data_IF_364401158512
#
_entry.id   IF_364401158512
#
_cell.length_a   1.000
_cell.length_b   1.000
_cell.length_c   1.000
_cell.angle_alpha   90.00
_cell.angle_beta   90.00
_cell.angle_gamma   90.00
#
_symmetry.space_group_name_H-M   'P 1'
#
loop_
_entity.id
_entity.type
_entity.pdbx_description
1 polymer ?
#
# COMPACT_ATOMS: atom_id res chain seq x y z
N UNK A 1 -27.49 4.51 -23.56
CA UNK A 1 -27.52 5.09 -22.32
C UNK A 1 -27.90 6.70 -22.08
N UNK A 2 -28.80 6.95 -21.51
CA UNK A 2 -29.92 8.13 -21.26
C UNK A 2 -29.07 8.85 -19.96
N UNK A 3 -28.41 9.56 -19.62
CA UNK A 3 -27.94 10.26 -18.92
C UNK A 3 -28.30 10.92 -18.04
N UNK A 4 -29.19 10.99 -17.08
CA UNK A 4 -29.88 12.13 -16.18
C UNK A 4 -29.26 13.12 -15.36
N UNK A 5 -29.76 14.19 -14.94
CA UNK A 5 -29.22 15.15 -13.78
C UNK A 5 -29.46 14.69 -12.97
N UNK A 6 -30.20 13.45 -12.51
CA UNK A 6 -29.75 12.57 -10.83
C UNK A 6 -29.24 12.33 -11.01
N UNK A 7 -28.16 11.09 -12.13
CA UNK A 7 -26.91 10.56 -12.49
C UNK A 7 -25.48 11.45 -12.13
N UNK A 8 -25.63 12.70 -12.71
CA UNK A 8 -24.65 13.98 -12.29
C UNK A 8 -24.51 14.11 -10.89
N UNK A 9 -26.06 14.20 -10.31
CA UNK A 9 -25.89 14.22 -8.35
C UNK A 9 -25.44 13.32 -8.08
N UNK A 10 -25.39 12.34 -8.20
CA UNK A 10 -25.10 11.07 -7.68
C UNK A 10 -23.21 11.02 -7.59
N UNK A 11 -23.19 11.04 -8.88
CA UNK A 11 -21.55 11.22 -9.15
C UNK A 11 -20.79 12.14 -8.42
N UNK A 12 -21.63 13.73 -8.78
CA UNK A 12 -21.10 14.59 -7.24
C UNK A 12 -21.14 14.12 -6.44
N UNK A 13 -21.86 14.00 -5.81
CA UNK A 13 -22.23 13.66 -4.12
C UNK A 13 -21.29 12.27 -3.80
N UNK A 14 -20.94 11.00 -4.41
CA UNK A 14 -20.32 10.42 -4.40
C UNK A 14 -18.87 10.46 -4.33
N UNK A 15 -18.67 11.14 -5.28
CA UNK A 15 -16.49 12.51 -5.55
C UNK A 15 -16.38 13.29 -4.42
N UNK A 16 -17.52 14.28 -3.60
CA UNK A 16 -16.96 14.80 -2.65
C UNK A 16 -17.05 14.24 -1.30
N UNK A 17 -17.94 12.79 -1.34
CA UNK A 17 -18.17 11.81 0.08
C UNK A 17 -16.76 11.40 0.06
N UNK A 18 -15.85 11.00 -1.51
CA UNK A 18 -14.54 9.92 -1.73
C UNK A 18 -13.73 10.80 -1.20
N UNK A 19 -13.52 12.19 -1.98
CA UNK A 19 -12.89 13.49 -1.83
C UNK A 19 -12.27 13.78 -0.32
N UNK A 20 -14.00 14.11 0.45
CA UNK A 20 -13.93 13.92 1.82
C UNK A 20 -13.24 13.36 2.42
N UNK A 21 -13.50 11.60 2.60
CA UNK A 21 -12.82 10.17 3.66
C UNK A 21 -11.63 10.34 2.84
N UNK A 22 -10.60 10.65 1.77
CA UNK A 22 -9.61 10.69 1.38
C UNK A 22 -8.62 11.37 1.77
N UNK A 23 -9.13 12.64 2.76
CA UNK A 23 -7.72 13.17 3.68
C UNK A 23 -7.67 12.72 4.65
N UNK A 24 -8.56 12.49 5.85
CA UNK A 24 -7.88 11.73 6.77
C UNK A 24 -7.39 10.36 6.25
N UNK A 25 -8.57 9.66 5.84
CA UNK A 25 -7.89 8.45 5.12
C UNK A 25 -6.24 8.33 4.72
N UNK A 26 -5.95 9.02 4.26
CA UNK A 26 -4.34 9.30 3.59
C UNK A 26 -3.60 8.68 5.21
N UNK A 27 -3.76 9.89 6.08
CA UNK A 27 -3.31 9.59 7.57
C UNK A 27 -3.24 8.53 8.33
N UNK A 28 -4.36 8.03 7.77
CA UNK A 28 -4.81 6.61 9.00
C UNK A 28 -4.31 5.69 8.10
N UNK A 29 -3.72 5.65 6.50
CA UNK A 29 -3.38 5.03 6.22
C UNK A 29 -1.38 4.85 6.09
N UNK A 30 -0.82 5.86 6.43
CA UNK A 30 0.48 6.12 6.78
C UNK A 30 0.65 5.81 8.32
N UNK A 31 -0.84 6.03 9.24
CA UNK A 31 -0.54 5.41 10.58
C UNK A 31 -0.99 4.50 10.67
N UNK A 32 -1.11 3.37 9.71
CA UNK A 32 -1.40 1.73 9.65
C UNK A 32 -2.68 1.67 10.61
N UNK A 33 -3.43 2.53 10.46
CA UNK A 33 -4.57 2.54 11.60
C UNK A 33 -5.60 2.59 10.36
N UNK A 34 -5.34 2.19 9.24
CA UNK A 34 -6.86 2.62 7.82
C UNK A 34 -8.23 1.51 8.34
N UNK A 35 -8.13 0.57 9.35
CA UNK A 35 -9.67 -0.27 10.48
C UNK A 35 -10.00 1.23 10.56
N UNK A 36 -9.35 2.11 11.49
CA UNK A 36 -9.83 2.78 12.35
C UNK A 36 -11.08 3.54 11.63
N UNK A 37 -11.27 4.17 10.18
CA UNK A 37 -12.53 4.25 9.65
C UNK A 37 -13.86 3.42 9.88
N UNK A 38 -13.34 2.39 9.68
CA UNK A 38 -14.45 1.91 9.83
C UNK A 38 -14.95 1.00 11.44
N UNK A 39 -14.28 0.99 12.28
CA UNK A 39 -13.99 0.81 13.61
C UNK A 39 -15.34 2.42 14.06
N UNK A 40 -14.75 3.35 13.61
CA UNK A 40 -15.55 4.73 13.95
C UNK A 40 -16.83 4.61 13.13
N UNK A 41 -17.51 4.54 11.90
CA UNK A 41 -18.20 3.91 11.42
C UNK A 41 -19.35 3.40 12.09
N UNK A 42 -18.84 2.09 12.72
CA UNK A 42 -20.07 1.60 13.32
C UNK A 42 -20.23 1.50 14.57
N UNK A 43 -19.79 2.62 15.44
CA UNK A 43 -19.18 2.59 16.89
C UNK A 43 -20.23 4.14 17.23
N UNK A 44 -20.10 4.82 15.71
CA UNK A 44 -21.50 6.41 15.90
C UNK A 44 -22.90 5.55 15.82
N UNK A 45 -23.88 4.49 15.71
CA UNK A 45 -24.91 3.88 16.15
C UNK A 45 -25.14 4.37 17.66
N UNK A 46 -24.42 3.90 18.51
CA UNK A 46 -24.91 4.42 20.13
C UNK A 46 -24.40 5.98 20.15
N UNK A 47 -23.97 6.66 19.56
CA UNK A 47 -23.60 8.00 19.80
C UNK A 47 -25.22 8.56 18.93
N UNK A 48 -25.81 7.90 17.86
CA UNK A 48 -26.83 8.84 16.99
C UNK A 48 -28.08 8.47 18.46
N UNK A 49 -27.94 6.90 18.28
CA UNK A 49 -29.02 6.41 19.63
C UNK A 49 -28.93 7.14 20.87
N UNK A 50 -27.85 7.22 21.66
CA UNK A 50 -28.11 8.23 22.90
C UNK A 50 -28.24 9.67 22.68
N UNK A 51 -27.97 10.41 21.31
CA UNK A 51 -28.34 11.70 21.21
C UNK A 51 -29.78 12.02 20.63
N UNK A 52 -30.71 11.07 20.24
CA UNK A 52 -32.20 10.88 19.72
C UNK A 52 -32.60 10.57 21.21
N UNK A 53 -31.96 9.73 21.80
CA UNK A 53 -32.99 9.49 23.47
C UNK A 53 -33.17 10.83 24.41
N UNK A 54 -31.77 11.44 24.07
CA UNK A 54 -31.42 12.46 24.90
C UNK A 54 -32.68 13.91 24.57
N UNK A 55 -32.40 14.06 23.36
CA UNK A 55 -33.48 15.07 22.96
C UNK A 55 -34.67 14.83 22.07
N UNK A 56 -35.17 13.85 22.17
CA UNK A 56 -36.25 13.24 21.69
C UNK A 56 -36.61 13.82 20.13
N UNK A 57 -35.83 14.05 19.85
CA UNK A 57 -35.77 15.08 17.94
C UNK A 57 -34.65 14.22 17.83
N UNK A 58 -35.19 13.93 16.11
CA UNK A 58 -34.16 13.71 14.96
C UNK A 58 -33.70 15.23 14.09
N UNK A 59 -32.98 15.63 15.32
CA UNK A 59 -31.75 16.99 14.59
C UNK A 59 -30.70 16.61 14.36
N UNK A 60 -30.15 16.67 13.25
CA UNK A 60 -29.20 16.05 12.34
C UNK A 60 -28.01 16.66 13.14
N UNK A 61 -27.98 17.61 14.17
CA UNK A 61 -26.85 18.56 14.62
C UNK A 61 -26.34 17.89 15.76
N UNK A 62 -27.37 17.49 16.74
CA UNK A 62 -27.47 16.69 17.98
C UNK A 62 -27.23 15.40 17.59
N UNK A 63 -27.31 14.52 16.56
CA UNK A 63 -26.79 13.41 16.18
C UNK A 63 -25.35 13.24 15.90
N UNK A 64 -25.02 14.46 15.05
CA UNK A 64 -23.79 14.58 14.48
C UNK A 64 -22.79 14.69 15.93
N UNK A 65 -23.03 15.54 16.64
CA UNK A 65 -22.34 15.47 17.80
C UNK A 65 -22.54 14.00 18.74
N UNK A 66 -23.16 13.49 19.03
CA UNK A 66 -23.74 12.27 19.40
C UNK A 66 -22.15 11.41 19.12
N UNK A 67 -22.50 11.38 17.80
CA UNK A 67 -21.57 10.49 16.69
C UNK A 67 -20.53 10.88 16.83
N UNK A 68 -19.90 12.05 17.03
CA UNK A 68 -17.96 12.47 16.69
C UNK A 68 -18.17 12.15 18.55
N UNK A 69 -18.89 12.43 19.42
CA UNK A 69 -18.57 12.01 21.09
C UNK A 69 -18.15 10.89 21.26
N UNK A 70 -18.55 9.65 20.45
CA UNK A 70 -18.91 8.35 20.88
C UNK A 70 -17.90 7.61 19.57
N UNK A 71 -17.10 8.77 18.65
CA UNK A 71 -16.16 8.64 17.92
C UNK A 71 -14.97 8.50 19.05
N UNK A 72 -15.15 9.82 19.44
CA UNK A 72 -13.57 10.45 20.27
C UNK A 72 -13.80 9.12 21.22
N UNK A 73 -14.62 8.59 21.79
CA UNK A 73 -14.28 7.58 23.01
C UNK A 73 -14.16 6.22 22.22
N UNK A 74 -14.64 6.16 21.29
CA UNK A 74 -13.73 4.86 20.13
C UNK A 74 -12.39 5.02 20.40
N UNK A 75 -11.74 6.12 19.76
CA UNK A 75 -10.54 6.30 19.48
C UNK A 75 -9.53 6.28 21.21
N UNK A 76 -10.49 7.11 22.41
CA UNK A 76 -9.57 6.84 23.17
C UNK A 76 -9.62 5.45 23.97
N UNK A 77 -10.62 4.46 23.95
CA UNK A 77 -10.38 3.17 24.23
C UNK A 77 -9.80 2.17 23.23
N UNK A 78 -9.77 2.33 22.15
CA UNK A 78 -8.42 1.95 21.19
C UNK A 78 -7.09 1.90 21.69
N UNK A 79 -6.76 3.61 21.77
CA UNK A 79 -5.62 3.64 22.49
C UNK A 79 -5.18 3.32 23.89
N UNK A 80 -6.30 3.05 24.99
CA UNK A 80 -6.71 2.66 26.24
C UNK A 80 -5.61 1.63 26.51
N UNK A 81 -6.35 0.89 25.34
CA UNK A 81 -6.31 -1.00 25.16
C UNK A 81 -4.55 -1.25 24.91
N UNK A 82 -4.42 -0.39 23.54
CA UNK A 82 -2.85 -0.67 23.03
C UNK A 82 -1.98 -0.13 24.31
N UNK A 83 -1.89 0.90 24.57
CA UNK A 83 -1.20 1.63 25.43
C UNK A 83 -0.95 0.61 27.14
N UNK A 84 -1.87 0.68 28.05
CA UNK A 84 -2.18 -0.56 29.39
C UNK A 84 -2.07 -1.84 29.14
N UNK A 85 -2.91 -2.18 28.14
CA UNK A 85 -2.77 -3.68 27.69
C UNK A 85 -2.13 -4.49 26.90
N UNK A 86 -1.01 -3.75 26.16
CA UNK A 86 -0.24 -3.86 25.24
C UNK A 86 -1.04 -4.82 23.96
N UNK A 87 -1.83 -4.78 23.98
CA UNK A 87 -2.63 -5.52 22.48
C UNK A 87 -2.79 -4.54 21.49
N UNK A 88 -2.07 -5.65 20.39
CA UNK A 88 -2.18 -4.76 18.79
C UNK A 88 -3.20 -4.04 18.67
N UNK A 89 -2.80 -3.16 17.52
CA UNK A 89 -3.46 -2.48 17.13
C UNK A 89 -4.60 -2.58 16.48
N UNK A 90 -5.03 -3.64 15.86
CA UNK A 90 -6.07 -4.22 14.99
C UNK A 90 -7.27 -5.24 15.84
N UNK A 91 -6.63 -5.77 17.00
CA UNK A 91 -7.23 -6.74 18.08
C UNK A 91 -8.21 -5.40 18.87
N UNK A 92 -7.36 -4.29 19.19
CA UNK A 92 -7.82 -3.38 19.85
C UNK A 92 -8.92 -2.76 19.26
N UNK A 93 -9.10 -2.49 18.14
CA UNK A 93 -10.19 -2.02 17.15
C UNK A 93 -11.03 -3.04 17.19
N UNK A 94 -11.03 -4.12 16.80
CA UNK A 94 -11.90 -5.08 16.89
C UNK A 94 -13.11 -5.44 18.55
N UNK A 95 -12.20 -4.85 19.32
CA UNK A 95 -12.77 -5.57 20.87
C UNK A 95 -13.46 -3.98 20.77
N UNK A 96 -13.03 -3.04 20.70
CA UNK A 96 -14.27 -1.87 21.07
C UNK A 96 -14.91 -1.69 20.13
N UNK A 97 -14.62 -1.98 18.90
CA UNK A 97 -15.67 -1.64 17.76
C UNK A 97 -16.77 -2.92 17.93
N UNK A 98 -16.45 -4.46 18.73
CA UNK A 98 -17.62 -4.64 18.51
C UNK A 98 -18.74 -4.63 20.16
N UNK A 99 -17.84 -4.39 20.71
CA UNK A 99 -18.83 -3.88 22.00
C UNK A 99 -19.71 -2.97 21.62
N UNK A 100 -19.16 -1.58 20.99
CA UNK A 100 -19.60 -0.32 21.33
C UNK A 100 -20.99 -0.36 20.19
N UNK A 101 -20.84 -1.76 19.29
CA UNK A 101 -21.55 -1.75 17.58
C UNK A 101 -22.83 -2.54 18.58
N UNK A 102 -22.80 -3.76 19.27
CA UNK A 102 -23.48 -4.21 19.90
C UNK A 102 -24.52 -3.44 21.08
N UNK A 103 -23.47 -2.69 22.23
CA UNK A 103 -23.82 -1.54 23.18
C UNK A 103 -25.37 -0.44 21.63
N UNK A 104 -24.90 -0.08 20.45
CA UNK A 104 -25.30 0.75 19.84
C UNK A 104 -26.84 0.06 19.66
N UNK A 105 -26.76 -1.30 18.75
CA UNK A 105 -28.15 -2.26 18.56
C UNK A 105 -28.91 -1.87 19.30
N UNK A 106 -28.33 -2.43 20.98
CA UNK A 106 -29.61 -2.55 22.37
C UNK A 106 -30.01 -1.42 22.45
N UNK A 107 -29.47 -0.03 22.50
CA UNK A 107 -30.18 1.21 22.72
C UNK A 107 -31.29 1.59 21.39
N UNK A 108 -30.69 1.45 20.12
CA UNK A 108 -31.55 1.40 19.09
C UNK A 108 -32.48 0.60 19.36
N UNK A 109 -32.81 -0.95 19.52
CA UNK A 109 -34.06 -1.41 19.63
C UNK A 109 -34.92 -0.58 20.64
N UNK A 110 -34.62 0.08 22.03
CA UNK A 110 -35.34 0.83 23.16
C UNK A 110 -35.69 1.85 22.54
N UNK A 111 -34.93 2.67 21.38
CA UNK A 111 -35.53 3.97 20.97
C UNK A 111 -36.84 3.65 20.12
N UNK A 112 -36.52 2.24 19.18
CA UNK A 112 -37.33 2.02 18.03
C UNK A 112 -38.83 1.77 18.36
N UNK A 113 -38.70 1.43 19.72
CA UNK A 113 -40.18 1.04 20.38
C UNK A 113 -41.28 2.23 20.30
N UNK A 114 -40.82 3.38 19.97
CA UNK A 114 -41.29 4.76 19.38
C UNK A 114 -41.37 5.36 18.31
N UNK A 115 -40.45 4.62 17.25
CA UNK A 115 -40.47 5.37 16.00
C UNK A 115 -39.23 4.48 14.87
N UNK A 116 -40.33 4.17 13.57
CA UNK A 116 -39.73 3.68 12.74
C UNK A 116 -38.49 3.73 12.13
N UNK A 117 -37.10 3.49 12.94
CA UNK A 117 -35.97 4.07 12.50
C UNK A 117 -35.21 2.17 11.54
N UNK A 118 -35.20 2.31 10.61
CA UNK A 118 -34.97 0.96 9.60
C UNK A 118 -33.53 1.21 9.67
N UNK A 119 -32.75 0.00 10.39
CA UNK A 119 -31.58 -0.12 10.67
C UNK A 119 -30.69 -0.14 9.56
N UNK A 120 -31.61 -0.99 8.77
CA UNK A 120 -30.88 -1.06 7.11
C UNK A 120 -30.72 0.17 6.13
N UNK A 121 -31.60 1.03 6.50
CA UNK A 121 -31.41 2.14 5.78
C UNK A 121 -30.42 2.99 6.14
N UNK A 122 -30.06 3.09 7.27
CA UNK A 122 -28.68 3.60 8.20
C UNK A 122 -27.61 3.08 7.44
N UNK A 123 -27.34 1.82 7.41
CA UNK A 123 -26.25 0.95 7.46
C UNK A 123 -25.85 1.27 5.45
N UNK A 124 -27.36 0.75 4.90
CA UNK A 124 -26.79 0.62 3.17
C UNK A 124 -26.45 1.96 2.63
N UNK A 125 -27.26 2.71 2.84
CA UNK A 125 -27.60 4.18 2.44
C UNK A 125 -28.23 4.64 0.80
N UNK A 126 -28.76 5.18 0.60
CA UNK A 126 -29.45 5.07 -0.65
C UNK A 126 -28.33 6.11 -1.64
N UNK A 127 -27.77 6.09 -2.12
CA UNK A 127 -27.32 7.49 -2.80
C UNK A 127 -28.30 8.02 -3.71
N UNK A 128 -28.74 6.88 -4.67
CA UNK A 128 -29.67 6.64 -5.32
C UNK A 128 -30.82 7.83 -4.97
N UNK A 129 -31.42 7.83 -4.04
CA UNK A 129 -32.55 8.77 -3.21
C UNK A 129 -31.40 9.72 -2.97
N UNK A 130 -30.61 10.23 -2.74
CA UNK A 130 -29.77 11.44 -2.07
C UNK A 130 -30.43 12.67 -3.20
N UNK A 131 -30.85 12.74 -4.19
CA UNK A 131 -31.29 13.57 -5.11
C UNK A 131 -32.59 14.01 -4.55
N UNK A 132 -33.46 13.16 -4.10
CA UNK A 132 -34.69 13.37 -3.43
C UNK A 132 -34.75 14.12 -2.06
N UNK A 133 -33.47 14.44 -1.32
CA UNK A 133 -33.46 15.16 -0.23
C UNK A 133 -33.00 16.23 -0.82
N UNK A 134 -33.87 17.10 -1.10
CA UNK A 134 -33.67 18.50 -1.74
C UNK A 134 -33.95 19.67 -0.53
N UNK A 135 -32.88 20.48 -0.08
CA UNK A 135 -33.04 21.29 0.94
C UNK A 135 -34.18 22.74 -0.15
N UNK A 136 -35.62 22.43 1.13
CA UNK A 136 -36.51 23.53 0.85
C UNK A 136 -36.06 25.21 0.42
N UNK A 137 -35.07 25.18 0.68
CA UNK A 137 -34.76 26.85 0.68
C UNK A 137 -33.31 26.71 0.10
N UNK A 138 -32.88 25.81 -0.27
CA UNK A 138 -31.31 25.66 -1.44
C UNK A 138 -32.01 25.58 -3.10
N UNK A 139 -31.13 26.51 -3.80
CA UNK A 139 -31.15 26.74 -5.15
C UNK A 139 -31.24 25.16 -6.03
N UNK A 140 -31.91 24.09 -5.55
CA UNK A 140 -32.15 22.69 -6.19
C UNK A 140 -30.83 22.35 -5.51
N UNK A 141 -30.09 22.45 -5.09
CA UNK A 141 -28.96 21.49 -4.78
C UNK A 141 -29.11 20.38 -3.63
N UNK A 142 -28.98 19.09 -3.80
CA UNK A 142 -29.05 17.73 -2.79
C UNK A 142 -28.27 18.33 -1.57
N UNK A 143 -29.28 18.06 -0.64
CA UNK A 143 -28.43 18.35 0.96
C UNK A 143 -27.22 17.33 1.07
N UNK A 144 -26.98 16.25 0.38
CA UNK A 144 -25.99 15.80 0.71
C UNK A 144 -24.83 16.24 -0.18
N UNK A 145 -24.81 16.49 -1.01
CA UNK A 145 -23.92 17.40 -1.51
C UNK A 145 -23.61 18.68 -0.83
N UNK A 146 -24.32 19.14 0.18
CA UNK A 146 -23.49 20.21 0.63
C UNK A 146 -23.16 19.74 2.35
N UNK A 147 -23.82 18.65 2.70
CA UNK A 147 -22.97 18.33 3.74
C UNK A 147 -21.88 17.59 3.44
N UNK A 148 -21.89 16.76 2.76
CA UNK A 148 -20.41 15.70 1.89
C UNK A 148 -19.33 17.44 1.37
N UNK A 149 -19.74 18.46 0.85
CA UNK A 149 -18.91 19.27 0.30
C UNK A 149 -18.31 20.56 1.34
N UNK A 150 -19.32 20.51 2.40
CA UNK A 150 -18.76 21.58 4.10
C UNK A 150 -17.46 20.20 4.56
N UNK A 151 -18.13 19.04 4.89
CA UNK A 151 -17.22 17.89 5.44
C UNK A 151 -15.20 18.37 4.36
N UNK A 152 -15.52 18.16 3.08
CA UNK A 152 -14.37 18.23 2.06
C UNK A 152 -13.86 19.35 2.16
N UNK A 153 -14.58 20.71 2.57
CA UNK A 153 -13.89 21.80 2.84
C UNK A 153 -13.33 22.15 4.34
N UNK A 154 -13.84 21.90 5.12
CA UNK A 154 -13.49 21.11 6.92
C UNK A 154 -11.87 20.44 6.69
N UNK A 155 -11.58 19.60 6.56
CA UNK A 155 -11.24 18.60 6.40
C UNK A 155 -9.74 19.29 5.74
N UNK A 156 -10.02 19.69 4.28
CA UNK A 156 -9.05 20.07 3.77
C UNK A 156 -8.66 21.26 4.19
N UNK A 157 -9.39 22.34 5.07
CA UNK A 157 -8.57 23.45 5.67
C UNK A 157 -8.07 22.74 6.82
N UNK A 158 -8.51 21.97 7.52
CA UNK A 158 -7.45 21.52 8.70
C UNK A 158 -6.21 20.48 8.08
N UNK A 159 -6.66 20.12 6.95
CA UNK A 159 -5.34 19.35 6.47
C UNK A 159 -3.89 20.48 6.27
N UNK A 160 -5.31 21.85 5.50
CA UNK A 160 -3.70 22.85 5.07
C UNK A 160 -3.21 23.73 6.66
N UNK A 161 -4.18 23.66 7.19
CA UNK A 161 -3.59 24.42 8.34
C UNK A 161 -2.11 23.28 9.08
N UNK A 162 -2.80 22.45 9.65
CA UNK A 162 -1.61 21.49 10.29
C UNK A 162 -1.07 20.08 9.16
N UNK A 163 -0.40 20.75 7.79
CA UNK A 163 -0.05 19.71 6.96
C UNK A 163 1.72 19.27 7.78
N UNK A 164 1.96 20.41 8.28
CA UNK A 164 3.49 19.59 8.50
C UNK A 164 3.72 19.28 9.80
N UNK A 165 2.34 19.69 10.46
CA UNK A 165 2.12 18.47 12.22
C UNK A 165 1.81 17.11 11.45
N UNK A 166 0.94 17.18 10.59
CA UNK A 166 0.39 15.94 10.42
C UNK A 166 1.37 14.87 9.74
N UNK A 167 2.11 15.79 8.75
CA UNK A 167 3.10 15.20 7.87
C UNK A 167 4.42 14.18 9.07
N UNK A 168 5.08 15.22 10.02
CA UNK A 168 6.21 15.14 10.76
C UNK A 168 5.02 14.15 11.94
N UNK A 169 3.88 14.05 12.58
CA UNK A 169 3.64 13.06 13.79
C UNK A 169 3.34 11.06 12.52
N UNK A 170 2.96 11.51 11.33
CA UNK A 170 2.57 9.85 10.46
C UNK A 170 3.89 9.74 10.71
N UNK A 171 5.03 10.03 10.11
CA UNK A 171 6.26 9.14 9.93
C UNK A 171 7.02 9.02 11.20
N UNK A 172 7.30 10.06 12.19
CA UNK A 172 8.26 10.13 13.56
C UNK A 172 7.88 10.75 14.44
N UNK A 173 6.64 10.55 15.24
CA UNK A 173 6.04 11.06 16.68
C UNK A 173 7.20 11.52 17.63
N UNK A 174 8.35 10.63 17.77
CA UNK A 174 9.10 10.77 18.73
C UNK A 174 10.04 12.30 17.98
N UNK A 175 10.05 12.54 17.06
CA UNK A 175 11.04 14.02 16.14
C UNK A 175 9.69 14.92 16.33
N UNK A 176 8.40 14.60 16.06
CA UNK A 176 7.70 15.69 16.28
C UNK A 176 7.22 15.87 17.48
N UNK A 177 7.51 15.03 18.78
CA UNK A 177 7.13 15.52 19.94
C UNK A 177 8.90 16.45 20.25
N UNK A 178 10.18 16.36 19.87
CA UNK A 178 11.34 17.04 20.29
C UNK A 178 10.86 18.58 19.62
N UNK A 179 10.23 18.44 18.36
CA UNK A 179 10.13 19.71 18.07
C UNK A 179 8.59 20.49 18.72
N UNK A 180 8.17 19.96 19.86
CA UNK A 180 7.47 21.10 20.39
C UNK A 180 5.70 20.32 20.06
N UNK A 181 5.84 19.36 19.01
CA UNK A 181 4.42 19.37 18.38
C UNK A 181 3.96 17.92 19.32
N UNK A 182 2.50 18.16 19.85
CA UNK A 182 2.24 17.10 20.50
C UNK A 182 1.26 16.07 19.66
N UNK A 183 2.15 14.50 19.68
CA UNK A 183 1.37 13.82 18.95
C UNK A 183 0.25 13.37 19.51
N UNK A 184 -0.15 13.15 20.57
CA UNK A 184 -1.62 13.16 21.13
C UNK A 184 -2.78 14.08 20.64
N UNK A 185 -2.21 15.28 20.78
CA UNK A 185 -3.56 16.12 19.62
C UNK A 185 -3.60 16.27 18.26
N UNK A 186 -2.36 15.48 17.58
CA UNK A 186 -2.98 15.63 16.36
C UNK A 186 -3.48 14.20 16.05
N UNK A 187 -3.28 12.66 16.81
CA UNK A 187 -4.06 11.92 16.67
C UNK A 187 -5.51 12.01 17.18
N UNK A 188 -5.99 12.63 18.29
CA UNK A 188 -7.58 13.08 18.68
C UNK A 188 -8.34 13.95 17.27
N UNK A 189 -7.09 14.53 17.10
CA UNK A 189 -7.38 16.43 15.83
C UNK A 189 -8.16 15.23 14.51
N UNK A 190 -7.33 14.22 14.36
CA UNK A 190 -7.60 12.85 12.93
C UNK A 190 -8.80 12.50 13.37
N UNK A 191 -8.71 11.76 14.33
CA UNK A 191 -9.84 11.01 14.66
C UNK A 191 -11.46 11.48 14.93
N UNK A 192 -11.12 13.23 15.46
CA UNK A 192 -12.50 13.83 15.36
C UNK A 192 -13.24 14.42 13.35
N UNK A 193 -11.47 14.36 12.61
CA UNK A 193 -12.05 14.64 11.67
C UNK A 193 -12.83 13.34 10.66
N UNK A 194 -12.13 12.09 11.25
CA UNK A 194 -12.31 10.92 10.56
C UNK A 194 -14.34 10.78 10.92
N UNK A 195 -14.69 10.78 12.13
CA UNK A 195 -15.31 10.78 12.94
C UNK A 195 -16.52 11.39 12.10
N UNK A 196 -16.55 12.59 11.95
CA UNK A 196 -17.38 14.02 11.88
C UNK A 196 -17.84 13.27 10.18
N UNK A 197 -16.16 13.35 9.55
CA UNK A 197 -16.55 12.53 7.88
C UNK A 197 -17.39 11.41 7.68
N UNK A 198 -17.00 10.24 8.80
CA UNK A 198 -18.23 9.32 8.15
C UNK A 198 -19.07 9.03 8.80
N UNK A 199 -19.70 10.04 10.00
CA UNK A 199 -21.20 9.96 10.06
C UNK A 199 -21.42 11.15 9.01
N UNK A 200 -21.19 12.22 8.58
CA UNK A 200 -21.54 13.13 7.33
C UNK A 200 -21.70 12.44 6.24
N UNK A 201 -21.23 10.89 5.62
CA UNK A 201 -21.03 10.56 4.42
C UNK A 201 -22.42 9.46 4.73
N UNK A 202 -22.26 8.50 5.96
CA UNK A 202 -23.53 7.75 5.99
C UNK A 202 -24.64 7.79 6.18
N UNK A 203 -25.54 9.20 6.17
CA UNK A 203 -26.55 9.30 6.10
C UNK A 203 -26.76 9.60 4.53
N UNK A 204 -25.73 10.11 4.09
CA UNK A 204 -25.72 9.89 1.83
C UNK A 204 -25.58 8.92 1.67
N UNK A 205 -24.38 8.49 1.76
CA UNK A 205 -24.15 7.39 0.60
C UNK A 205 -24.05 5.75 1.19
N UNK A 206 -24.16 5.49 2.67
CA UNK A 206 -23.63 4.56 3.26
C UNK A 206 -22.59 3.82 3.86
N UNK A 207 -22.48 2.83 4.50
CA UNK A 207 -21.41 1.88 5.44
C UNK A 207 -20.54 1.93 4.54
N UNK A 208 -20.54 0.85 3.44
CA UNK A 208 -19.63 0.16 2.04
C UNK A 208 -19.23 1.31 1.90
N UNK A 209 -20.02 2.10 0.97
CA UNK A 209 -18.68 3.65 0.41
C UNK A 209 -18.09 4.22 1.34
N UNK A 210 -18.28 4.99 2.24
CA UNK A 210 -17.51 5.11 3.22
C UNK A 210 -16.06 4.67 3.69
N UNK A 211 -16.43 3.61 4.18
CA UNK A 211 -15.22 2.63 4.56
C UNK A 211 -14.05 2.40 3.10
N UNK A 212 -14.93 2.07 2.19
CA UNK A 212 -14.11 1.77 0.91
C UNK A 212 -13.24 3.21 0.31
N UNK A 213 -13.89 4.19 0.73
CA UNK A 213 -12.87 5.17 0.57
C UNK A 213 -12.09 6.21 1.15
N UNK A 214 -12.52 5.57 2.70
CA UNK A 214 -11.08 5.92 3.90
C UNK A 214 -9.74 5.13 3.24
N UNK A 215 -10.57 4.11 2.98
CA UNK A 215 -9.06 2.52 2.76
C UNK A 215 -8.39 3.04 0.98
N UNK A 216 -9.02 2.58 0.30
CA UNK A 216 -8.94 2.34 -1.06
C UNK A 216 -8.00 3.52 -1.80
N UNK A 217 -8.74 4.45 -2.17
CA UNK A 217 -7.79 5.52 -2.78
C UNK A 217 -6.64 5.66 -2.08
N UNK A 218 -6.62 6.06 -0.71
CA UNK A 218 -5.42 6.53 -0.13
C UNK A 218 -4.07 5.24 -0.23
N UNK A 219 -4.87 4.05 0.21
CA UNK A 219 -3.94 3.03 0.18
C UNK A 219 -3.07 2.85 -1.64
N UNK A 220 -4.45 3.20 -2.74
CA UNK A 220 -3.23 3.13 -4.05
C UNK A 220 -2.41 4.15 -3.96
N UNK A 221 -2.99 5.03 -3.62
CA UNK A 221 -1.64 6.49 -3.60
C UNK A 221 -0.51 6.01 -3.17
N UNK A 222 -0.99 5.42 -1.76
CA UNK A 222 0.81 4.74 -1.04
C UNK A 222 1.37 4.16 -1.76
N UNK A 223 0.75 3.31 -2.81
CA UNK A 223 1.78 1.90 -3.51
C UNK A 223 2.35 2.81 -4.62
N UNK A 224 1.75 4.22 -5.69
CA UNK A 224 2.03 4.68 -6.45
C UNK A 224 3.27 5.82 -6.04
N UNK A 225 3.32 6.50 -4.99
CA UNK A 225 3.95 7.15 -4.56
C UNK A 225 4.42 7.39 -3.35
N UNK A 226 6.10 8.07 -2.70
CA UNK A 226 6.39 7.67 -2.00
C UNK A 226 6.26 9.23 -1.23
N UNK A 227 6.08 10.56 -2.02
CA UNK A 227 6.21 12.10 -2.02
C UNK A 227 4.67 12.24 -0.76
N UNK A 228 4.12 12.77 -0.04
CA UNK A 228 3.10 12.82 1.14
C UNK A 228 2.50 13.90 0.49
N UNK A 229 2.72 15.11 -0.56
CA UNK A 229 2.02 15.98 -1.24
C UNK A 229 0.98 15.16 -2.22
N UNK A 230 1.79 14.25 -3.19
CA UNK A 230 1.43 13.69 -4.11
C UNK A 230 0.55 12.63 -3.88
N UNK A 231 0.77 12.23 -2.81
CA UNK A 231 -0.32 10.88 -2.05
C UNK A 231 -1.04 11.19 -1.65
N UNK A 232 -1.75 12.83 -0.88
CA UNK A 232 -2.68 13.40 -0.77
C UNK A 232 -3.59 13.65 -1.89
N UNK A 233 -3.04 14.39 -3.09
CA UNK A 233 -3.46 14.71 -4.55
C UNK A 233 -3.94 13.58 -5.11
N UNK A 234 -3.22 12.27 -5.57
CA UNK A 234 -3.28 10.96 -5.84
C UNK A 234 -4.58 10.71 -5.05
N UNK A 235 -4.65 10.57 -4.02
CA UNK A 235 -5.98 9.89 -2.91
C UNK A 235 -6.94 10.49 -3.43
N UNK A 236 -7.30 11.87 -3.04
CA UNK A 236 -8.82 12.23 -3.57
C UNK A 236 -8.82 12.28 -5.40
N UNK A 237 -7.78 12.41 -6.41
CA UNK A 237 -8.22 12.23 -7.70
C UNK A 237 -8.62 10.77 -8.00
N UNK A 238 -8.13 9.67 -7.36
CA UNK A 238 -8.43 7.85 -7.46
C UNK A 238 -9.76 7.89 -6.65
N UNK A 239 -10.43 9.03 -5.33
CA UNK A 239 -11.69 8.71 -4.83
C UNK A 239 -12.42 9.03 -6.12
N UNK A 240 -12.44 10.56 -6.33
CA UNK A 240 -13.47 10.87 -7.29
C UNK A 240 -13.50 10.20 -8.41
N UNK A 241 -12.25 9.75 -9.18
CA UNK A 241 -12.24 8.40 -10.52
C UNK A 241 -12.78 7.84 -10.23
N UNK A 242 -12.91 6.68 -9.05
CA UNK A 242 -13.42 5.42 -8.46
C UNK A 242 -15.49 6.02 -8.44
N UNK A 243 -15.55 6.87 -8.07
CA UNK A 243 -17.19 7.35 -7.85
C UNK A 243 -17.77 7.47 -9.11
N UNK A 244 -16.80 8.04 -10.20
CA UNK A 244 -17.15 8.44 -11.50
C UNK A 244 -17.15 7.07 -12.35
N UNK A 245 -16.12 6.48 -12.27
CA UNK A 245 -16.29 4.86 -12.37
C UNK A 245 -17.60 4.04 -12.31
N UNK A 246 -17.55 3.83 -10.95
CA UNK A 246 -18.47 2.82 -10.39
C UNK A 246 -19.71 3.22 -10.73
N UNK A 247 -20.04 4.42 -11.04
CA UNK A 247 -21.81 5.24 -11.61
C UNK A 247 -21.41 4.40 -12.49
N UNK A 248 -20.80 4.92 -13.32
CA UNK A 248 -20.74 4.17 -14.83
C UNK A 248 -20.94 3.01 -15.05
N UNK A 249 -20.12 2.19 -14.00
CA UNK A 249 -20.29 0.83 -14.20
C UNK A 249 -21.45 0.32 -13.60
N UNK A 250 -22.13 0.66 -12.88
CA UNK A 250 -23.45 0.41 -12.07
C UNK A 250 -24.44 0.26 -13.42
N UNK A 251 -24.53 1.35 -14.19
CA UNK A 251 -25.86 1.19 -14.98
C UNK A 251 -25.11 0.28 -16.13
N UNK A 252 -23.99 -0.04 -16.78
CA UNK A 252 -23.31 0.04 -17.78
C UNK A 252 -23.44 -1.82 -17.66
N UNK A 253 -22.25 -2.48 -16.62
CA UNK A 253 -22.39 -3.66 -16.32
C UNK A 253 -23.41 -4.50 -16.43
N UNK A 254 -23.98 -3.97 -15.17
CA UNK A 254 -25.63 -4.83 -15.66
C UNK A 254 -25.87 -5.53 -16.56
N UNK A 255 -26.52 -4.51 -16.95
CA UNK A 255 -26.97 -4.84 -18.97
C UNK A 255 -26.44 -5.72 -19.58
N UNK A 256 -25.28 -5.99 -18.84
CA UNK A 256 -24.66 -6.86 -19.80
C UNK A 256 -25.23 -8.85 -19.64
N UNK A 257 -25.25 -8.64 -18.98
CA UNK A 257 -25.89 -9.85 -17.86
C UNK A 257 -27.49 -10.05 -18.04
N UNK A 258 -28.29 -8.97 -18.37
CA UNK A 258 -29.84 -9.14 -18.55
C UNK A 258 -30.16 -8.26 -17.46
N UNK A 259 -29.10 -7.66 -16.27
CA UNK A 259 -30.36 -6.88 -15.38
C UNK A 259 -30.19 -5.56 -15.50
N UNK A 260 -31.09 -4.28 -15.09
CA UNK A 260 -31.93 -3.16 -15.01
C UNK A 260 -30.41 -2.35 -14.63
N UNK A 261 -29.83 -2.81 -13.34
CA UNK A 261 -28.84 -2.06 -12.98
C UNK A 261 -28.52 -2.52 -11.46
N UNK A 262 -27.57 -1.95 -10.57
CA UNK A 262 -27.02 -2.69 -9.23
C UNK A 262 -27.03 -1.22 -8.03
N UNK A 263 -26.35 -1.50 -7.44
CA UNK A 263 -26.09 -0.41 -6.01
C UNK A 263 -24.97 0.53 -6.69
N UNK A 264 -25.33 1.22 -6.87
CA UNK A 264 -24.28 2.58 -7.21
C UNK A 264 -22.93 3.16 -6.26
N UNK A 265 -23.38 2.68 -5.04
CA UNK A 265 -22.41 2.75 -3.83
C UNK A 265 -21.28 1.09 -3.63
N UNK A 266 -21.99 0.39 -4.23
CA UNK A 266 -21.23 -1.27 -3.99
C UNK A 266 -20.25 -1.11 -5.31
N UNK A 267 -20.57 -0.59 -6.40
CA UNK A 267 -20.18 -0.32 -7.70
C UNK A 267 -19.16 0.63 -7.51
N UNK A 268 -18.84 1.59 -7.27
CA UNK A 268 -18.05 2.36 -6.68
C UNK A 268 -16.83 2.03 -5.73
N UNK A 269 -17.38 1.25 -5.20
CA UNK A 269 -16.56 0.16 -3.84
C UNK A 269 -15.49 -0.35 -4.89
N UNK A 270 -16.15 -1.24 -5.69
CA UNK A 270 -15.62 -2.09 -6.58
C UNK A 270 -15.14 -0.89 -7.78
N UNK A 271 -15.20 -0.60 -8.15
CA UNK A 271 -14.47 0.42 -8.99
C UNK A 271 -13.13 0.96 -8.43
N UNK A 272 -13.25 1.33 -7.25
CA UNK A 272 -12.02 1.50 -6.44
C UNK A 272 -11.23 -0.03 -6.01
N UNK A 273 -11.79 -0.99 -5.66
CA UNK A 273 -10.57 -2.07 -5.39
C UNK A 273 -9.99 -2.26 -6.88
N UNK A 274 -10.56 -2.22 -8.27
CA UNK A 274 -9.79 -2.63 -9.34
C UNK A 274 -8.91 -1.73 -9.46
N UNK A 275 -9.05 -0.22 -9.35
CA UNK A 275 -7.79 0.70 -9.61
C UNK A 275 -7.04 0.49 -8.42
N UNK A 276 -7.13 -0.30 -7.07
CA UNK A 276 -6.08 -0.57 -6.20
C UNK A 276 -5.38 -2.05 -6.91
N UNK A 277 -6.20 -3.19 -7.29
CA UNK A 277 -5.45 -4.30 -8.20
C UNK A 277 -4.17 -3.54 -9.21
N UNK A 278 -4.82 -2.65 -10.00
CA UNK A 278 -4.09 -2.14 -10.90
C UNK A 278 -3.23 -1.67 -10.61
N UNK A 279 -3.05 -0.57 -9.80
CA UNK A 279 -1.71 0.23 -8.81
C UNK A 279 -0.76 -1.25 -8.55
N UNK A 280 -1.50 -1.80 -7.59
CA UNK A 280 -0.62 -3.25 -7.37
C UNK A 280 0.21 -3.52 -8.30
N UNK A 281 -0.55 -4.04 -9.41
CA UNK A 281 -0.03 -4.94 -10.27
C UNK A 281 1.23 -4.15 -10.91
N UNK A 282 0.84 -2.44 -11.64
CA UNK A 282 1.57 -2.26 -12.24
C UNK A 282 2.46 -1.13 -11.65
N UNK A 283 2.17 -0.59 -10.42
CA UNK A 283 2.87 0.43 -9.87
C UNK A 283 4.71 0.65 -10.21
N UNK A 284 5.24 1.47 -10.55
CA UNK A 284 6.82 1.14 -10.87
C UNK A 284 7.74 1.53 -9.67
N UNK A 285 7.06 2.13 -8.46
CA UNK A 285 8.28 1.09 -7.22
C UNK A 285 8.20 -0.02 -6.63
N UNK A 286 6.73 -0.30 -6.31
CA UNK A 286 6.33 -1.38 -5.81
C UNK A 286 5.57 -2.61 -5.73
N UNK A 287 5.33 -2.72 -7.58
CA UNK A 287 4.20 -3.48 -8.88
C UNK A 287 4.64 -4.63 -8.57
N UNK A 288 3.61 -5.71 -8.38
CA UNK A 288 4.03 -7.16 -8.58
C UNK A 288 5.45 -7.71 -9.99
N UNK A 289 4.70 -6.89 -10.82
CA UNK A 289 5.00 -6.81 -12.41
C UNK A 289 6.55 -6.32 -12.27
N UNK A 290 6.67 -5.50 -11.86
CA UNK A 290 7.98 -4.66 -12.18
C UNK A 290 8.70 -5.80 -10.71
N UNK A 291 8.50 -6.24 -9.57
CA UNK A 291 9.08 -7.04 -9.02
C UNK A 291 9.83 -8.54 -9.60
N UNK A 292 9.03 -8.79 -9.90
CA UNK A 292 9.32 -10.09 -11.34
C UNK A 292 9.79 -10.24 -12.08
N UNK A 293 9.66 -8.57 -12.97
CA UNK A 293 10.65 -8.80 -14.23
C UNK A 293 11.86 -8.38 -13.89
N UNK A 294 12.25 -7.21 -12.64
CA UNK A 294 13.47 -7.19 -11.72
C UNK A 294 14.41 -8.29 -11.41
N UNK A 295 13.42 -9.20 -10.47
CA UNK A 295 13.98 -10.43 -10.08
C UNK A 295 14.40 -11.58 -11.11
N UNK A 296 13.70 -11.62 -12.05
CA UNK A 296 14.28 -12.49 -13.21
C UNK A 296 15.75 -11.72 -13.94
N UNK A 297 15.44 -10.77 -13.90
CA UNK A 297 16.51 -9.41 -14.74
C UNK A 297 18.09 -9.91 -13.87
N UNK A 298 18.03 -9.76 -12.45
CA UNK A 298 19.04 -9.99 -11.71
C UNK A 298 19.55 -11.54 -11.78
N UNK A 299 18.45 -12.08 -11.51
CA UNK A 299 18.58 -13.82 -11.08
C UNK A 299 19.56 -14.09 -12.89
N UNK A 300 18.81 -13.61 -13.81
CA UNK A 300 19.56 -13.92 -15.15
C UNK A 300 20.86 -13.78 -15.31
N UNK A 301 21.55 -12.62 -14.28
CA UNK A 301 22.82 -11.58 -14.26
C UNK A 301 23.72 -12.24 -13.63
N UNK A 302 22.97 -12.96 -12.67
CA UNK A 302 23.72 -13.34 -11.08
C UNK A 302 24.53 -14.79 -11.87
N UNK A 303 23.25 -15.48 -12.74
CA UNK A 303 23.57 -16.89 -13.22
C UNK A 303 24.59 -16.82 -14.21
N UNK A 304 24.48 -16.02 -15.15
CA UNK A 304 25.68 -15.07 -16.26
C UNK A 304 27.06 -14.87 -15.67
N UNK A 305 27.29 -14.18 -14.64
CA UNK A 305 28.53 -14.09 -13.90
C UNK A 305 28.78 -15.54 -13.39
N UNK A 306 27.90 -15.99 -12.54
CA UNK A 306 28.54 -17.62 -11.96
C UNK A 306 29.12 -18.83 -12.91
N UNK A 307 28.12 -18.44 -14.38
CA UNK A 307 29.11 -19.56 -15.26
C UNK A 307 30.33 -18.47 -15.96
N UNK A 308 30.66 -17.43 -16.21
CA UNK A 308 31.84 -16.83 -16.58
C UNK A 308 32.50 -17.20 -15.37
N UNK A 309 32.51 -16.92 -13.86
CA UNK A 309 33.67 -16.96 -12.99
C UNK A 309 33.69 -18.92 -12.60
N UNK A 310 32.64 -19.98 -12.93
CA UNK A 310 33.16 -21.12 -13.36
C UNK A 310 34.00 -21.37 -14.69
N UNK A 311 33.43 -21.26 -15.31
CA UNK A 311 34.29 -21.70 -16.81
C UNK A 311 35.77 -21.01 -16.35
N UNK A 312 35.87 -19.44 -15.91
CA UNK A 312 37.37 -19.27 -15.58
C UNK A 312 38.37 -20.50 -14.73
N UNK A 313 37.33 -20.60 -13.47
CA UNK A 313 38.08 -21.32 -12.68
C UNK A 313 38.47 -22.84 -13.01
N UNK A 314 37.95 -23.44 -14.34
CA UNK A 314 38.20 -24.54 -15.08
C UNK A 314 38.91 -24.27 -15.98
N UNK A 315 39.21 -23.16 -16.65
CA UNK A 315 40.65 -22.56 -17.51
C UNK A 315 41.73 -22.49 -16.72
N UNK A 316 41.81 -21.95 -15.48
CA UNK A 316 42.80 -21.76 -14.39
C UNK A 316 43.66 -23.18 -13.58
N UNK A 317 42.68 -24.25 -14.21
CA UNK A 317 42.83 -25.72 -13.60
C UNK A 317 43.67 -26.61 -14.77
N UNK A 318 43.27 -25.78 -15.60
CA UNK A 318 44.12 -26.00 -17.37
C UNK A 318 43.14 -27.88 -17.97
N UNK A 319 41.90 -27.12 -17.50
CA UNK A 319 40.81 -27.97 -18.06
C UNK A 319 40.42 -27.76 -19.40
N UNK A 320 40.38 -26.22 -19.99
CA UNK A 320 40.08 -26.06 -21.31
C UNK A 320 38.60 -26.04 -21.51
N UNK A 321 37.86 -26.95 -21.98
CA UNK A 321 36.11 -26.51 -22.18
C UNK A 321 35.46 -27.58 -21.21
N UNK A 322 34.31 -26.86 -21.13
CA UNK A 322 32.96 -27.56 -19.75
C UNK A 322 31.75 -28.00 -20.65
N UNK A 323 31.66 -28.98 -20.39
CA UNK A 323 30.19 -29.68 -20.92
C UNK A 323 29.40 -28.72 -19.98
N UNK A 324 27.83 -28.86 -21.28
CA UNK A 324 26.35 -28.42 -20.81
C UNK A 324 26.00 -28.96 -19.47
N UNK A 325 26.18 -29.79 -19.26
CA UNK A 325 25.59 -31.00 -18.03
C UNK A 325 26.97 -30.74 -17.13
N UNK A 326 27.99 -30.31 -16.81
CA UNK A 326 28.62 -30.11 -15.61
C UNK A 326 28.51 -28.36 -15.03
N UNK A 327 28.30 -28.27 -16.02
CA UNK A 327 27.95 -26.03 -15.51
C UNK A 327 26.62 -26.96 -15.28
N UNK A 328 25.40 -27.65 -15.66
CA UNK A 328 24.21 -27.87 -14.76
C UNK A 328 24.76 -28.78 -13.54
N UNK A 329 25.27 -29.34 -13.30
CA UNK A 329 25.29 -29.86 -12.05
C UNK A 329 26.31 -28.97 -10.72
N UNK A 330 27.39 -27.94 -11.26
CA UNK A 330 27.81 -27.62 -10.87
C UNK A 330 27.33 -25.88 -10.38
N UNK A 331 26.52 -25.91 -10.98
CA UNK A 331 25.34 -24.46 -10.31
C UNK A 331 24.17 -24.67 -10.21
N UNK A 332 23.55 -25.78 -10.01
CA UNK A 332 22.24 -26.71 -9.77
C UNK A 332 21.19 -25.67 -9.84
N UNK A 333 21.07 -25.07 -11.30
CA UNK A 333 20.23 -24.44 -11.98
C UNK A 333 19.33 -25.34 -12.82
N UNK A 334 18.20 -24.55 -13.35
CA UNK A 334 17.28 -25.34 -13.89
C UNK A 334 17.86 -25.79 -15.64
N UNK A 335 17.60 -26.62 -16.56
CA UNK A 335 18.66 -26.82 -17.86
C UNK A 335 18.17 -25.82 -18.48
N UNK A 336 15.97 -25.06 -18.26
CA UNK A 336 15.89 -24.11 -19.18
C UNK A 336 16.58 -22.75 -18.82
N UNK A 337 16.51 -22.47 -17.94
CA UNK A 337 17.28 -21.23 -17.07
C UNK A 337 18.70 -21.10 -17.70
N UNK A 338 19.43 -22.23 -17.18
CA UNK A 338 20.97 -22.15 -18.38
C UNK A 338 20.83 -22.13 -19.20
N UNK A 339 20.22 -22.69 -20.13
CA UNK A 339 20.00 -22.60 -21.93
C UNK A 339 19.85 -21.09 -22.13
N UNK A 340 18.66 -20.59 -21.64
CA UNK A 340 18.81 -19.16 -21.62
C UNK A 340 19.88 -18.35 -21.70
N UNK A 341 20.68 -18.85 -20.61
CA UNK A 341 21.66 -17.58 -20.27
C UNK A 341 22.88 -17.85 -21.03
N UNK A 342 23.13 -19.06 -21.37
CA UNK A 342 24.53 -19.59 -22.52
C UNK A 342 24.30 -18.91 -23.49
N UNK A 343 22.88 -19.16 -24.36
CA UNK A 343 22.66 -18.55 -26.00
C UNK A 343 23.16 -17.02 -25.56
N UNK A 344 22.54 -16.22 -24.49
CA UNK A 344 22.23 -14.83 -24.34
C UNK A 344 24.52 -14.24 -24.29
N UNK A 345 24.85 -15.40 -23.40
CA UNK A 345 26.84 -14.94 -23.60
C UNK A 345 27.03 -15.33 -25.04
N UNK A 346 26.56 -16.97 -25.52
CA UNK A 346 27.46 -16.79 -26.52
C UNK A 346 26.57 -15.83 -27.74
N UNK A 347 25.84 -15.29 -27.60
CA UNK A 347 25.44 -13.73 -28.70
C UNK A 347 26.02 -12.58 -28.23
N UNK A 348 26.44 -12.33 -26.80
CA UNK A 348 27.24 -11.20 -26.70
C UNK A 348 28.82 -11.42 -26.96
N UNK A 349 28.96 -12.54 -27.35
CA UNK A 349 30.48 -12.64 -27.06
C UNK A 349 31.44 -12.86 -26.17
N UNK A 350 30.33 -13.52 -25.50
CA UNK A 350 31.59 -13.76 -23.72
C UNK A 350 32.01 -15.39 -23.65
N UNK A 351 30.91 -15.59 -24.26
CA UNK A 351 31.41 -17.47 -24.49
C UNK A 351 31.56 -17.97 -26.03
N UNK A 352 32.21 -18.86 -26.69
CA UNK A 352 32.23 -19.39 -27.80
C UNK A 352 31.57 -20.81 -27.50
N UNK A 353 31.14 -21.43 -28.39
CA UNK A 353 30.02 -22.67 -27.85
C UNK A 353 30.52 -23.79 -29.10
N UNK A 354 31.52 -24.87 -29.10
CA UNK A 354 32.01 -25.76 -29.67
C UNK A 354 31.10 -27.22 -29.46
N UNK A 355 30.46 -27.69 -30.19
CA UNK A 355 29.16 -28.55 -29.86
C UNK A 355 28.87 -28.51 -28.72
N UNK A 356 28.72 -29.53 -27.85
CA UNK A 356 27.96 -29.37 -26.53
C UNK A 356 29.16 -28.59 -25.61
N UNK A 357 30.28 -28.08 -26.13
CA UNK A 357 31.48 -27.54 -24.80
C UNK A 357 31.31 -25.84 -25.25
N UNK A 358 31.70 -25.35 -23.92
CA UNK A 358 32.06 -23.79 -23.91
C UNK A 358 32.79 -23.47 -23.36
N UNK A 359 34.09 -22.35 -24.02
CA UNK A 359 35.11 -21.75 -23.27
C UNK A 359 34.86 -20.23 -23.28
N UNK A 360 35.90 -19.58 -22.69
CA UNK A 360 35.47 -18.46 -22.70
C UNK A 360 36.06 -17.77 -23.54
N UNK A 361 35.60 -16.56 -24.05
CA UNK A 361 36.34 -15.73 -25.20
C UNK A 361 37.32 -14.75 -24.56
N UNK A 362 38.03 -14.09 -25.23
CA UNK A 362 38.79 -12.71 -24.95
C UNK A 362 37.53 -11.72 -24.28
N UNK A 363 37.01 -11.43 -24.44
CA UNK A 363 35.83 -10.49 -24.09
C UNK A 363 35.47 -11.53 -22.61
N UNK A 364 34.90 -12.63 -22.32
CA UNK A 364 34.21 -13.28 -21.34
C UNK A 364 35.56 -13.01 -20.53
N UNK A 365 36.47 -13.54 -20.93
CA UNK A 365 37.86 -13.76 -20.35
C UNK A 365 38.26 -12.34 -19.59
N UNK A 366 38.25 -11.52 -19.76
CA UNK A 366 38.61 -10.40 -19.10
C UNK A 366 37.63 -9.76 -17.98
N UNK A 367 35.96 -9.96 -18.24
CA UNK A 367 35.00 -9.87 -17.64
C UNK A 367 34.83 -11.10 -16.33
N UNK A 368 35.17 -12.44 -16.71
CA UNK A 368 35.62 -13.51 -15.82
C UNK A 368 37.00 -13.39 -14.56
N UNK A 369 37.29 -12.81 -15.17
CA UNK A 369 38.65 -11.94 -14.52
C UNK A 369 38.62 -11.24 -12.99
N UNK A 370 37.82 -9.79 -13.57
CA UNK A 370 37.41 -8.96 -12.87
C UNK A 370 36.25 -9.61 -11.30
N UNK A 371 35.47 -10.67 -11.99
CA UNK A 371 34.90 -11.03 -11.05
C UNK A 371 35.19 -12.05 -9.96
N UNK A 372 36.78 -13.02 -10.61
CA UNK A 372 37.11 -13.72 -9.49
C UNK A 372 37.65 -12.66 -8.95
N UNK A 373 38.74 -11.35 -9.05
CA UNK A 373 39.17 -11.21 -8.71
C UNK A 373 38.23 -9.98 -7.37
N UNK A 374 37.25 -9.79 -7.88
CA UNK A 374 36.37 -9.34 -6.55
C UNK A 374 35.88 -9.93 -5.80
N UNK A 375 35.62 -11.84 -5.77
CA UNK A 375 35.33 -12.67 -4.92
C UNK A 375 36.68 -12.71 -3.87
N UNK A 376 37.65 -13.10 -4.68
CA UNK A 376 39.19 -13.56 -3.58
C UNK A 376 39.20 -12.29 -2.56
N UNK A 377 38.99 -11.04 -3.22
CA UNK A 377 39.19 -9.75 -2.29
C UNK A 377 38.02 -9.23 -1.16
N UNK A 378 36.60 -9.94 -1.29
CA UNK A 378 36.06 -10.00 -0.33
C UNK A 378 36.58 -11.29 0.70
N UNK A 379 37.06 -12.78 -0.17
CA UNK A 379 37.34 -13.51 0.70
C UNK A 379 38.18 -12.89 1.82
N UNK A 380 39.39 -12.15 1.22
CA UNK A 380 40.48 -11.90 2.18
C UNK A 380 39.72 -10.81 3.18
N UNK A 381 38.86 -9.77 2.69
CA UNK A 381 38.49 -9.16 3.41
C UNK A 381 37.37 -9.37 4.74
N UNK A 382 36.67 -10.62 4.11
CA UNK A 382 35.97 -10.88 5.02
C UNK A 382 36.27 -11.86 6.24
N UNK A 383 37.60 -12.80 5.98
CA UNK A 383 38.77 -13.41 6.86
C UNK A 383 39.15 -12.59 7.69
N UNK A 384 39.96 -11.50 7.22
CA UNK A 384 40.54 -10.17 8.07
C UNK A 384 39.53 -9.59 8.91
N UNK A 385 38.50 -9.63 8.94
CA UNK A 385 37.60 -9.06 9.97
C UNK A 385 36.23 -9.33 10.54
N UNK A 386 35.93 -10.43 10.18
CA UNK A 386 35.35 -11.83 10.86
C UNK A 386 35.68 -12.85 9.96
N UNK A 387 36.60 -13.20 11.54
CA UNK A 387 36.62 -14.83 11.48
C UNK A 387 35.38 -15.67 11.22
N UNK A 388 35.56 -16.35 9.89
CA UNK A 388 34.46 -17.63 9.80
C UNK A 388 35.38 -18.67 9.30
N UNK A 389 34.18 -19.75 8.95
CA UNK A 389 34.82 -21.46 8.46
C UNK A 389 34.75 -20.91 7.39
N UNK A 390 36.00 -21.60 5.97
CA UNK A 390 36.16 -21.70 4.74
C UNK A 390 35.34 -21.43 4.06
N UNK A 391 34.20 -22.64 4.13
CA UNK A 391 32.34 -22.70 3.79
C UNK A 391 31.90 -21.59 3.73
N UNK A 392 31.54 -20.57 4.70
CA UNK A 392 30.33 -19.55 5.10
C UNK A 392 31.33 -18.41 4.25
N UNK A 393 32.70 -18.32 4.31
CA UNK A 393 33.64 -17.12 3.81
C UNK A 393 33.55 -17.19 2.21
N UNK A 394 33.24 -18.35 1.77
CA UNK A 394 32.91 -18.60 0.29
C UNK A 394 31.48 -18.48 -0.09
N UNK A 395 30.98 -18.84 0.41
CA UNK A 395 29.08 -18.44 0.16
C UNK A 395 29.26 -16.84 0.55
N UNK A 396 29.35 -16.10 1.46
CA UNK A 396 29.29 -14.77 1.40
C UNK A 396 30.25 -14.08 0.66
N UNK A 397 31.36 -14.44 -0.18
CA UNK A 397 32.24 -13.57 -0.98
C UNK A 397 31.14 -14.00 -2.01
N UNK A 398 30.84 -14.81 -2.68
CA UNK A 398 29.84 -15.33 -3.79
C UNK A 398 28.72 -14.22 -3.72
N UNK A 399 27.86 -13.99 -2.70
CA UNK A 399 26.58 -13.20 -2.90
C UNK A 399 26.76 -11.71 -3.10
N UNK A 400 28.26 -11.44 -2.39
CA UNK A 400 29.18 -9.82 -2.31
C UNK A 400 29.60 -9.21 -3.64
N UNK A 401 30.21 -10.73 -4.91
CA UNK A 401 30.93 -10.21 -5.78
C UNK A 401 29.69 -9.59 -6.79
N UNK A 402 28.52 -9.86 -6.94
CA UNK A 402 27.56 -9.64 -7.89
C UNK A 402 26.99 -8.10 -7.33
N UNK A 403 27.08 -7.50 -6.27
CA UNK A 403 26.58 -6.41 -5.92
C UNK A 403 27.68 -5.19 -5.38
N UNK A 404 28.60 -5.65 -5.73
CA UNK A 404 30.03 -4.78 -5.77
C UNK A 404 30.48 -3.69 -6.51
N UNK A 405 30.43 -2.54 -5.86
CA UNK A 405 30.70 -1.21 -7.28
C UNK A 405 32.05 -0.71 -7.23
N UNK A 406 32.45 0.04 -7.98
CA UNK A 406 34.03 -0.19 -8.43
C UNK A 406 34.12 1.07 -6.65
N UNK A 407 33.39 1.81 -5.84
CA UNK A 407 33.87 2.04 -5.18
C UNK A 407 34.15 1.56 -4.06
N UNK A 408 32.89 0.43 -3.94
CA UNK A 408 33.18 -0.73 -2.63
C UNK A 408 34.36 -1.54 -3.21
N UNK A 409 34.92 -1.74 -4.42
CA UNK A 409 35.92 -2.45 -4.75
C UNK A 409 37.01 -2.04 -4.15
N UNK A 410 37.48 -0.24 -4.71
CA UNK A 410 38.06 0.41 -3.58
C UNK A 410 38.30 0.26 -2.54
N UNK A 411 37.34 0.01 -1.90
CA UNK A 411 37.76 -0.47 -0.14
C UNK A 411 38.83 -1.52 0.04
N UNK A 412 38.06 -2.66 -0.36
CA UNK A 412 38.41 -3.91 -0.16
C UNK A 412 39.96 -4.42 -0.20
N UNK A 413 40.86 -3.41 -0.26
CA UNK A 413 42.56 -3.13 -0.27
C UNK A 413 42.92 -3.83 -1.43
N UNK A 414 44.41 -4.42 -1.33
CA UNK A 414 44.86 -5.14 -2.59
C UNK A 414 45.72 -6.42 -2.05
N UNK A 415 45.50 -7.29 -2.36
CA UNK A 415 45.52 -8.26 -1.80
C UNK A 415 46.53 -9.38 -3.09
N UNK A 416 47.28 -10.29 -2.75
CA UNK A 416 48.40 -10.94 -3.93
C UNK A 416 47.79 -12.53 -3.42
N UNK A 417 47.10 -13.11 -2.57
CA UNK A 417 46.69 -14.37 -2.57
C UNK A 417 45.20 -14.27 -1.79
N UNK A 418 44.34 -15.45 -2.34
CA UNK A 418 43.17 -15.41 -1.28
C UNK A 418 43.35 -16.24 0.50
N UNK A 419 42.63 -16.11 1.04
CA UNK A 419 43.20 -17.20 2.17
C UNK A 419 43.23 -18.71 1.98
N UNK A 420 42.68 -19.21 0.33
CA UNK A 420 42.93 -20.68 0.35
C UNK A 420 44.19 -20.68 -0.68
N UNK A 421 44.76 -19.64 -0.74
CA UNK A 421 46.40 -19.65 -0.83
C UNK A 421 46.37 -19.29 -2.78
N UNK A 422 45.41 -18.94 -3.47
CA UNK A 422 45.01 -18.81 -4.50
C UNK A 422 45.46 -17.39 -5.27
N UNK A 423 45.82 -17.22 -6.14
CA UNK A 423 46.50 -15.56 -6.77
C UNK A 423 45.38 -14.69 -6.76
N UNK A 424 45.34 -13.50 -6.58
CA UNK A 424 44.55 -12.77 -6.78
C UNK A 424 44.44 -12.04 -8.61
N UNK A 425 43.37 -12.37 -9.21
CA UNK A 425 44.32 -11.80 -10.42
C UNK A 425 44.38 -9.97 -10.57
N UNK A 426 45.49 -9.73 -11.53
CA UNK A 426 45.49 -8.31 -11.62
C UNK A 426 44.35 -8.04 -12.70
N UNK A 427 44.36 -6.77 -12.62
CA UNK A 427 43.34 -5.63 -13.38
C UNK A 427 44.16 -4.86 -14.95
N UNK A 428 44.99 -6.04 -15.26
CA UNK A 428 45.02 -5.92 -16.88
C UNK A 428 44.34 -6.42 -17.76
#
# INVERSE_FOLDING_TARGET
MNWTEIDTWIVIIGALCAAGCAIPGTILVLRRMSLMGDAISHTVLPGIAIAFLVTGSRDPIAMLIGAVVVGLITAFLVQAIQSIGKVEVGASMGIVFTVLFAFGLVLMRQAIDHVDIDPDCVLNGAIEFAWFDQNPDGWGIPRGAIVNGTMLLANAFFMLLFYKEFKITAFDPALAKSQGINPGFMHYMLMTMTAATAVAAFETVGSILVVAMFIVPPATAYILTDRYGVLVGLSLGLGVFAAGLGHVSAITVPTWFGFSGTTTAGAMAVAGGVLFVLAWMFSPSQGLLVRLLHNRRTRSHILAEDVLGFLWRVEERSQGSVHTNELHTALGVSGGALSKVLRRLVKHGAISREASHYILTKSGQARATSLVRVHRLWEVYLDKNFPQDSHQLHQSASRLEHVTTEEMQSHLGDADTDPHGMPVPSDE
#
